data_IF_709342512937
#
_entry.id   IF_709342512937
#
_cell.length_a   1.000
_cell.length_b   1.000
_cell.length_c   1.000
_cell.angle_alpha   90.00
_cell.angle_beta   90.00
_cell.angle_gamma   90.00
#
_symmetry.space_group_name_H-M   'P 1'
#
loop_
_entity.id
_entity.type
_entity.pdbx_description
1 polymer ?
#
# COMPACT_ATOMS: atom_id res chain seq x y z
N UNK A 1 -5.93 -3.58 -4.09
CA UNK A 1 -4.56 -4.35 -4.05
C UNK A 1 -4.53 -4.08 -5.79
N UNK A 2 -3.02 -3.69 -6.32
CA UNK A 2 -2.08 -4.30 -7.01
C UNK A 2 -1.58 -5.45 -7.47
N UNK A 3 -2.50 -6.35 -8.12
CA UNK A 3 -1.96 -7.63 -8.27
C UNK A 3 -1.21 -7.87 -9.04
N UNK A 4 -0.80 -6.78 -9.95
CA UNK A 4 0.06 -6.89 -11.04
C UNK A 4 1.15 -5.54 -11.33
N UNK A 5 2.06 -4.87 -10.76
CA UNK A 5 2.56 -3.92 -11.12
C UNK A 5 2.78 -3.13 -12.54
N UNK A 6 3.23 -4.43 -13.05
CA UNK A 6 3.82 -4.97 -14.75
C UNK A 6 2.93 -4.38 -16.20
N UNK A 7 1.29 -4.56 -15.57
CA UNK A 7 0.82 -4.13 -16.26
C UNK A 7 0.83 -2.82 -16.80
N UNK A 8 0.67 -2.23 -17.87
CA UNK A 8 0.73 -0.96 -18.39
C UNK A 8 0.10 0.07 -18.16
N UNK A 9 -0.78 -0.01 -17.89
CA UNK A 9 -2.17 1.13 -17.26
C UNK A 9 -1.68 1.31 -15.67
N UNK A 10 -1.06 0.34 -15.11
CA UNK A 10 -0.33 0.50 -13.69
C UNK A 10 0.97 0.85 -13.55
N UNK A 11 1.86 0.98 -14.65
CA UNK A 11 3.36 1.41 -14.62
C UNK A 11 3.09 2.52 -15.04
N UNK A 12 2.17 3.07 -16.16
CA UNK A 12 2.25 4.21 -16.22
C UNK A 12 1.85 5.25 -15.36
N UNK A 13 1.00 4.83 -14.10
CA UNK A 13 0.64 5.87 -13.15
C UNK A 13 1.58 5.59 -12.12
N UNK A 14 2.59 4.48 -12.09
CA UNK A 14 3.68 4.81 -11.27
C UNK A 14 4.76 5.92 -11.08
N UNK A 15 5.22 7.03 -10.37
CA UNK A 15 6.33 7.88 -10.81
C UNK A 15 7.50 6.84 -10.98
N UNK A 16 8.17 7.73 -11.55
CA UNK A 16 9.79 7.54 -12.06
C UNK A 16 10.70 6.99 -10.85
N UNK A 17 10.52 7.35 -9.84
CA UNK A 17 11.28 7.51 -8.51
C UNK A 17 10.79 5.65 -8.26
N UNK A 18 9.78 5.05 -8.24
CA UNK A 18 9.12 4.01 -8.20
C UNK A 18 10.03 2.93 -8.45
N UNK A 19 9.95 3.09 -10.05
CA UNK A 19 10.32 2.19 -11.32
C UNK A 19 11.45 2.20 -11.12
N UNK A 20 12.72 3.04 -10.49
CA UNK A 20 14.18 3.01 -10.90
C UNK A 20 14.19 2.44 -9.31
N UNK A 21 13.92 2.50 -8.25
CA UNK A 21 14.23 2.58 -6.52
C UNK A 21 13.77 1.10 -6.52
N UNK A 22 12.35 1.41 -6.60
CA UNK A 22 11.90 0.22 -5.75
C UNK A 22 11.74 -1.18 -6.61
N UNK A 23 10.97 -1.13 -7.82
CA UNK A 23 10.74 -1.88 -8.94
C UNK A 23 10.01 -3.16 -8.61
N UNK A 24 8.97 -2.91 -7.13
CA UNK A 24 8.52 -4.57 -6.59
C UNK A 24 7.07 -5.29 -7.58
N UNK A 25 7.51 -6.21 -8.05
CA UNK A 25 6.50 -6.97 -8.88
C UNK A 25 4.34 -6.47 -8.70
N UNK A 26 4.47 -6.80 -7.12
CA UNK A 26 3.44 -7.03 -6.44
C UNK A 26 3.81 -6.24 -5.16
N UNK A 27 2.57 -5.19 -4.93
CA UNK A 27 2.81 -4.39 -3.60
C UNK A 27 1.08 -3.71 -3.34
N UNK A 28 1.33 -3.46 -2.25
CA UNK A 28 0.21 -2.73 -1.17
C UNK A 28 0.33 -2.07 -0.85
N UNK A 29 -0.46 -0.72 -1.07
CA UNK A 29 -0.60 0.80 -0.51
C UNK A 29 -1.97 0.82 0.12
N UNK A 30 -1.88 0.87 1.33
CA UNK A 30 -3.07 1.70 2.21
C UNK A 30 -2.23 3.16 2.60
N UNK A 31 -3.09 4.30 2.02
CA UNK A 31 -2.75 5.79 2.68
C UNK A 31 -3.50 5.79 4.19
N UNK A 32 -2.55 6.40 4.74
CA UNK A 32 -2.81 6.93 5.98
C UNK A 32 -4.30 8.68 5.93
N UNK A 33 -4.90 8.33 6.69
CA UNK A 33 -5.73 9.57 6.00
C UNK A 33 -6.14 10.58 7.31
N UNK A 34 -6.23 11.59 7.81
CA UNK A 34 -7.15 12.29 8.96
C UNK A 34 -7.53 13.42 7.79
N UNK A 35 -9.04 13.28 8.05
CA UNK A 35 -10.67 14.06 7.26
C UNK A 35 -9.64 13.99 5.88
N UNK A 36 -9.55 13.29 5.47
CA UNK A 36 -9.71 12.96 3.80
C UNK A 36 -8.02 13.78 3.64
N UNK A 37 -7.51 14.35 4.60
CA UNK A 37 -5.84 14.41 3.53
C UNK A 37 -4.94 13.35 4.21
N UNK A 38 -3.96 13.02 3.17
CA UNK A 38 -3.15 12.39 3.43
C UNK A 38 -1.79 12.37 4.51
N UNK A 39 -1.51 11.90 5.23
CA UNK A 39 -0.56 12.13 6.12
C UNK A 39 0.55 11.26 6.40
N UNK A 40 0.46 10.07 5.67
CA UNK A 40 1.15 8.53 5.87
C UNK A 40 0.99 7.73 4.91
N UNK A 41 1.71 6.46 4.56
CA UNK A 41 1.43 5.68 3.92
C UNK A 41 1.97 4.21 4.35
N UNK A 42 1.20 2.95 4.42
CA UNK A 42 2.01 1.70 5.10
C UNK A 42 2.12 1.03 3.41
N UNK A 43 3.46 1.08 3.14
CA UNK A 43 3.95 0.14 2.20
C UNK A 43 4.17 -0.99 2.90
N UNK A 44 3.80 -2.40 1.65
CA UNK A 44 4.37 -3.57 1.79
C UNK A 44 4.51 -4.28 0.09
N UNK A 45 5.77 -5.50 -0.20
CA UNK A 45 5.74 -5.42 -1.21
C UNK A 45 6.50 -6.91 -1.02
N UNK A 46 6.52 -7.31 -2.13
CA UNK A 46 7.04 -8.88 -2.66
C UNK A 46 7.96 -8.75 -3.65
N UNK A 47 9.04 -9.77 -3.96
CA UNK A 47 10.10 -9.39 -5.17
C UNK A 47 9.16 -10.14 -6.27
N UNK A 48 8.19 -11.21 -6.14
CA UNK A 48 8.15 -12.36 -6.75
C UNK A 48 6.35 -12.18 -7.32
N UNK A 49 5.98 -12.38 -8.52
CA UNK A 49 4.72 -11.50 -8.73
C UNK A 49 3.87 -12.68 -8.33
N UNK A 50 3.02 -11.93 -8.30
CA UNK A 50 1.29 -12.81 -7.60
C UNK A 50 1.71 -13.74 -6.50
N UNK A 51 3.01 -13.12 -5.86
CA UNK A 51 2.75 -14.01 -4.27
C UNK A 51 2.19 -13.02 -3.26
N UNK A 52 2.07 -11.91 -3.40
CA UNK A 52 0.82 -10.93 -2.39
C UNK A 52 -0.16 -11.39 -2.35
N UNK A 53 -0.69 -12.66 -2.73
CA UNK A 53 -2.03 -13.43 -2.29
C UNK A 53 -2.85 -12.95 -1.16
N UNK A 54 -3.38 -11.73 -0.33
CA UNK A 54 -4.14 -11.51 0.83
C UNK A 54 -5.30 -12.07 0.78
N UNK A 55 -5.43 -12.56 1.71
CA UNK A 55 -6.90 -13.82 1.83
C UNK A 55 -7.88 -12.12 2.31
N UNK A 56 -9.10 -12.36 2.16
CA UNK A 56 -10.19 -11.40 3.04
C UNK A 56 -9.80 -11.07 4.60
N UNK A 57 -9.40 -12.50 5.42
CA UNK A 57 -8.90 -11.92 6.69
C UNK A 57 -7.48 -11.22 6.46
N UNK A 58 -6.32 -11.49 6.17
CA UNK A 58 -5.91 -10.76 6.19
C UNK A 58 -5.91 -8.94 5.41
N UNK A 59 -6.56 -9.03 4.46
CA UNK A 59 -7.23 -7.94 4.34
C UNK A 59 -7.96 -6.68 5.28
N UNK A 60 -9.00 -7.67 6.12
CA UNK A 60 -9.45 -7.07 7.45
C UNK A 60 -8.35 -7.11 8.70
N UNK A 61 -7.37 -7.66 8.67
CA UNK A 61 -6.53 -7.44 9.49
C UNK A 61 -5.35 -6.11 9.33
N UNK A 62 -5.26 -5.69 7.73
CA UNK A 62 -4.72 -4.77 7.45
C UNK A 62 -5.59 -3.80 7.80
N UNK A 63 -6.83 -3.56 7.24
CA UNK A 63 -7.46 -2.22 7.82
C UNK A 63 -7.58 -2.22 8.93
N UNK A 64 -7.83 -3.16 9.73
CA UNK A 64 -7.57 -2.96 11.57
C UNK A 64 -6.25 -1.96 11.84
N UNK A 65 -5.40 -2.23 11.08
CA UNK A 65 -3.91 -2.02 11.83
C UNK A 65 -3.80 -0.64 10.98
N UNK A 66 -4.23 -0.21 9.75
CA UNK A 66 -4.36 1.22 8.97
C UNK A 66 -5.28 1.75 10.17
N UNK A 67 -5.89 1.70 10.60
CA UNK A 67 -7.31 2.45 11.20
C UNK A 67 -6.42 2.84 12.98
N UNK A 68 -5.80 1.71 13.53
CA UNK A 68 -5.48 1.83 14.21
C UNK A 68 -3.77 2.78 14.65
N UNK A 69 -3.52 2.60 13.68
CA UNK A 69 -1.98 3.79 13.15
C UNK A 69 -2.76 5.10 13.12
N UNK A 70 -3.49 5.25 12.50
CA UNK A 70 -4.70 6.86 12.06
C UNK A 70 -5.00 7.33 13.74
N UNK A 71 -5.59 6.59 14.59
CA UNK A 71 -6.04 6.87 16.07
C UNK A 71 -4.77 7.03 16.64
N UNK A 72 -3.57 6.12 16.75
CA UNK A 72 -2.53 6.73 17.45
C UNK A 72 -1.91 8.26 17.50
N UNK A 73 -1.79 8.09 15.98
CA UNK A 73 -1.42 9.39 15.34
C UNK A 73 -2.45 10.71 15.56
N UNK A 74 -3.84 10.69 15.37
CA UNK A 74 -4.87 11.44 15.80
C UNK A 74 -4.73 12.16 17.31
N UNK A 75 -4.36 10.82 18.07
CA UNK A 75 -4.46 11.66 20.18
C UNK A 75 -3.17 12.05 20.11
N UNK A 76 -1.83 11.85 19.59
CA UNK A 76 -0.62 12.56 20.00
C UNK A 76 -0.23 13.82 19.02
N UNK A 77 -1.60 14.29 18.75
CA UNK A 77 -1.64 15.57 17.91
C UNK A 77 -2.43 16.14 18.93
#
# INVERSE_FOLDING_TARGET
MISDATEGRIVQRLPQWYRTSLNAPTFLLLPLQIKGVPFGLIYADKSERGTLELSEKELALLRTLRNQAVMAFKQSS
#
